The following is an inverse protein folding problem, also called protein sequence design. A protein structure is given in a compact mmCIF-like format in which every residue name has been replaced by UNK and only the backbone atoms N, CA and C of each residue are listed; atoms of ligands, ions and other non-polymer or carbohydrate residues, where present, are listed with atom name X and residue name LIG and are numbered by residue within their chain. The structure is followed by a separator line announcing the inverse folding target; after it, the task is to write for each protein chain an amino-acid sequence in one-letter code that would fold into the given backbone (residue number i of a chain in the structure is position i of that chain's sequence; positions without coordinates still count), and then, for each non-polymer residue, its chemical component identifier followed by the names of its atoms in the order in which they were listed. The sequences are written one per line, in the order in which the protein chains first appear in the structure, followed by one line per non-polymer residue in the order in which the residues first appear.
data_IF_882015734171
#
_entry.id   IF_882015734171
#
_cell.length_a   1.000
_cell.length_b   1.000
_cell.length_c   1.000
_cell.angle_alpha   90.00
_cell.angle_beta   90.00
_cell.angle_gamma   90.00
#
_symmetry.space_group_name_H-M   'P 1'
#
loop_
_entity.id
_entity.type
_entity.pdbx_description
1 polymer ?
#
# COMPACT_ATOMS: atom_id res chain seq x y z
N UNK A 1 20.46 -3.25 -0.61
CA UNK A 1 21.11 -4.20 -0.03
C UNK A 1 20.09 -5.51 -0.20
N UNK A 2 21.04 -6.37 -1.19
CA UNK A 2 20.92 -7.67 -1.33
C UNK A 2 20.70 -8.94 -0.52
N UNK A 3 19.97 -9.07 -0.85
CA UNK A 3 19.30 -10.37 0.64
C UNK A 3 19.68 -11.41 0.11
N UNK A 4 20.69 -12.58 0.82
CA UNK A 4 20.89 -13.55 0.62
C UNK A 4 19.05 -14.77 -0.04
N UNK A 5 19.61 -15.82 -0.64
CA UNK A 5 18.42 -16.37 -0.84
C UNK A 5 18.71 -17.19 0.34
N UNK A 6 19.10 -17.60 1.26
CA UNK A 6 19.02 -18.35 2.73
C UNK A 6 18.28 -16.88 3.32
N UNK A 7 18.06 -15.69 3.81
CA UNK A 7 17.72 -14.75 4.45
C UNK A 7 16.29 -14.64 3.82
N UNK A 8 16.16 -15.21 2.39
CA UNK A 8 15.08 -14.23 1.63
C UNK A 8 13.90 -15.89 1.98
N UNK A 9 14.64 -17.08 2.34
CA UNK A 9 13.68 -18.31 2.59
C UNK A 9 13.41 -18.13 4.27
N UNK A 10 14.17 -17.80 5.09
CA UNK A 10 13.29 -17.49 6.21
C UNK A 10 12.98 -16.46 6.08
N UNK A 11 12.68 -15.10 6.01
CA UNK A 11 12.28 -14.48 5.79
C UNK A 11 10.69 -14.24 5.31
N UNK A 12 10.68 -15.33 4.32
CA UNK A 12 9.56 -16.14 3.20
C UNK A 12 9.00 -17.17 4.66
N UNK A 13 9.81 -17.90 5.30
CA UNK A 13 8.65 -18.64 5.98
C UNK A 13 8.47 -17.92 7.35
N UNK A 14 9.04 -16.87 7.87
CA UNK A 14 8.39 -16.29 9.14
C UNK A 14 6.91 -15.51 8.62
N UNK A 15 6.86 -14.85 7.68
CA UNK A 15 5.93 -14.27 6.77
C UNK A 15 4.77 -15.49 7.04
N UNK A 16 5.04 -16.13 6.22
CA UNK A 16 4.22 -17.50 5.92
C UNK A 16 3.39 -17.99 7.53
N UNK A 17 3.98 -18.23 8.34
CA UNK A 17 3.85 -18.69 10.00
C UNK A 17 3.21 -17.60 10.17
N UNK A 18 3.13 -15.91 10.31
CA UNK A 18 2.55 -15.24 10.54
C UNK A 18 1.33 -15.37 10.31
N UNK A 19 1.12 -14.98 8.67
CA UNK A 19 -0.15 -14.81 7.83
C UNK A 19 -1.06 -16.65 8.54
N UNK A 20 -0.63 -17.68 8.29
CA UNK A 20 -0.87 -18.67 9.34
C UNK A 20 -2.18 -18.48 10.12
N UNK A 21 -1.18 -18.00 11.30
CA UNK A 21 -1.64 -17.58 12.52
C UNK A 21 -2.55 -16.24 12.52
N UNK A 22 -2.77 -15.65 11.74
CA UNK A 22 -3.65 -14.23 11.80
C UNK A 22 -5.08 -14.16 10.75
N UNK A 23 -6.05 -14.53 11.10
CA UNK A 23 -7.35 -14.65 10.12
C UNK A 23 -7.44 -12.86 9.55
N UNK A 24 -7.15 -12.11 10.94
CA UNK A 24 -7.74 -10.50 10.88
C UNK A 24 -6.39 -9.99 9.82
N UNK A 25 -5.82 -10.69 9.10
CA UNK A 25 -5.09 -9.60 8.10
C UNK A 25 -5.33 -9.42 7.16
N UNK A 26 -6.43 -8.25 6.66
CA UNK A 26 -6.66 -8.01 5.58
C UNK A 26 -6.27 -7.33 4.68
N UNK A 27 -5.04 -6.50 4.32
CA UNK A 27 -4.03 -6.20 3.99
C UNK A 27 -2.66 -5.80 4.58
N UNK A 28 -1.79 -5.65 3.14
CA UNK A 28 -0.20 -5.43 3.85
C UNK A 28 0.30 -4.29 3.14
N UNK A 29 1.10 -3.92 3.31
CA UNK A 29 1.72 -2.31 2.57
C UNK A 29 2.97 -2.86 2.30
N UNK A 30 3.42 -2.89 0.80
CA UNK A 30 5.23 -2.74 0.78
C UNK A 30 5.68 -1.53 0.95
N UNK A 31 6.67 -1.27 1.14
CA UNK A 31 7.30 0.47 1.72
C UNK A 31 8.51 0.21 0.94
N UNK A 32 8.37 1.23 -0.56
CA UNK A 32 9.09 1.52 -1.77
C UNK A 32 9.85 3.12 -0.82
N UNK A 33 11.03 2.80 -1.12
CA UNK A 33 11.83 3.89 -0.97
C UNK A 33 12.06 4.90 -2.46
N UNK A 34 11.35 6.13 -2.84
CA UNK A 34 11.45 6.54 -4.17
C UNK A 34 12.67 6.83 -4.84
N UNK A 35 13.93 6.74 -3.92
CA UNK A 35 14.98 7.06 -4.71
C UNK A 35 15.27 5.68 -4.70
N UNK A 36 15.24 4.38 -4.76
CA UNK A 36 15.54 2.81 -4.90
C UNK A 36 14.65 2.67 -6.00
N UNK A 37 15.05 1.59 -6.82
CA UNK A 37 14.45 0.98 -7.78
C UNK A 37 13.66 -0.05 -7.49
N UNK A 38 12.76 -0.57 -7.80
CA UNK A 38 11.96 -1.80 -7.83
C UNK A 38 12.56 -3.40 -7.89
N UNK A 39 12.65 -3.81 -6.96
CA UNK A 39 13.00 -5.25 -7.33
C UNK A 39 12.04 -6.42 -7.35
N UNK A 40 12.82 -7.55 -8.27
CA UNK A 40 11.74 -8.62 -8.47
C UNK A 40 11.50 -9.28 -7.27
N UNK A 41 11.92 -9.33 -6.14
CA UNK A 41 11.61 -10.03 -4.67
C UNK A 41 10.45 -9.22 -3.96
N UNK A 42 10.16 -7.63 -4.10
CA UNK A 42 8.72 -6.92 -3.96
C UNK A 42 7.48 -7.72 -4.92
N UNK A 43 7.78 -8.14 -5.60
CA UNK A 43 7.09 -8.49 -7.15
C UNK A 43 6.42 -9.59 -6.39
N UNK A 44 7.81 -10.68 -6.21
CA UNK A 44 7.04 -11.87 -5.95
C UNK A 44 6.91 -12.15 -4.49
N UNK A 45 6.74 -10.88 -3.18
CA UNK A 45 5.79 -10.54 -2.05
C UNK A 45 5.15 -10.84 -2.41
N UNK A 46 4.43 -9.71 -3.61
CA UNK A 46 3.11 -9.20 -3.75
C UNK A 46 2.30 -10.27 -3.99
N UNK A 47 2.80 -11.13 -5.03
CA UNK A 47 2.07 -12.13 -6.15
C UNK A 47 1.62 -13.22 -4.82
N UNK A 48 2.81 -13.75 -3.97
CA UNK A 48 2.81 -14.44 -2.84
C UNK A 48 1.43 -14.16 -1.63
N UNK A 49 1.26 -12.90 -1.77
CA UNK A 49 0.11 -12.47 -0.81
C UNK A 49 -0.52 -12.27 -1.57
N UNK A 50 -0.51 -11.98 -2.40
CA UNK A 50 -1.96 -12.55 -3.02
C UNK A 50 -2.20 -13.74 -3.11
N UNK A 51 -1.44 -15.32 -3.57
CA UNK A 51 -1.89 -16.66 -3.35
C UNK A 51 -2.88 -16.35 -2.08
N UNK A 52 -2.17 -15.57 -0.82
CA UNK A 52 -3.05 -16.07 0.16
C UNK A 52 -3.85 -14.69 0.56
N UNK A 53 -4.64 -14.69 -0.51
CA UNK A 53 -5.98 -13.58 -0.43
C UNK A 53 -5.63 -12.38 0.58
N UNK A 54 -3.97 -12.20 0.58
CA UNK A 54 -3.84 -10.49 1.61
C UNK A 54 -4.13 -9.84 0.45
N UNK A 55 -4.73 -8.44 0.59
CA UNK A 55 -4.64 -7.37 -0.19
C UNK A 55 -2.78 -7.10 0.14
N UNK A 56 -2.02 -6.67 -1.09
CA UNK A 56 -0.80 -5.68 -1.04
C UNK A 56 -1.27 -4.68 -2.23
N UNK A 57 -0.69 -3.70 -1.12
CA UNK A 57 -0.55 -2.27 -1.41
C UNK A 57 0.81 -1.98 -1.86
N UNK A 58 1.33 -1.10 -2.87
CA UNK A 58 2.57 -0.84 -2.42
C UNK A 58 2.68 1.08 -2.07
N UNK A 59 3.48 1.60 -1.39
CA UNK A 59 3.77 2.38 -0.91
C UNK A 59 5.25 3.03 -1.20
N UNK A 60 5.25 4.36 -1.34
CA UNK A 60 6.67 5.09 -2.30
C UNK A 60 6.15 5.93 -1.15
N UNK A 61 7.79 5.80 -0.40
CA UNK A 61 7.96 6.80 0.56
C UNK A 61 9.15 7.36 0.54
N UNK A 62 9.21 8.73 1.34
CA UNK A 62 10.24 9.37 1.68
C UNK A 62 10.37 10.39 -0.01
N UNK A 63 9.16 11.01 -0.55
CA UNK A 63 8.92 11.83 -1.43
C UNK A 63 9.71 13.08 -1.29
N UNK A 64 9.71 13.52 -0.20
CA UNK A 64 10.43 14.52 0.34
C UNK A 64 11.95 14.82 -0.03
N UNK A 65 12.65 13.38 0.09
CA UNK A 65 13.80 13.43 -0.42
C UNK A 65 14.45 14.24 -1.79
N UNK A 66 13.36 14.17 -2.42
CA UNK A 66 14.02 14.29 -3.90
C UNK A 66 13.03 16.12 -3.89
N UNK A 67 13.90 16.88 -5.09
CA UNK A 67 12.88 17.66 -5.58
C UNK A 67 12.08 17.24 -7.03
N UNK A 68 11.09 18.72 -6.70
CA UNK A 68 9.76 18.24 -7.44
C UNK A 68 10.15 17.48 -9.09
N UNK A 69 10.54 17.76 -9.81
CA UNK A 69 11.20 16.78 -11.46
C UNK A 69 11.48 15.35 -11.20
N UNK A 70 12.47 15.70 -9.95
CA UNK A 70 13.35 14.51 -9.78
C UNK A 70 12.10 13.25 -9.16
N UNK A 71 11.50 13.93 -8.40
CA UNK A 71 10.09 12.88 -7.48
C UNK A 71 9.54 12.95 -8.79
N UNK A 72 8.91 13.92 -9.77
CA UNK A 72 8.12 12.85 -10.50
C UNK A 72 8.54 12.01 -11.08
N UNK A 73 9.35 12.43 -11.82
CA UNK A 73 10.82 11.10 -12.76
C UNK A 73 10.30 9.82 -11.87
N UNK A 74 11.29 9.75 -11.06
CA UNK A 74 11.12 8.41 -9.97
C UNK A 74 9.57 7.78 -9.86
N UNK A 75 8.80 8.44 -9.18
CA UNK A 75 7.65 7.69 -9.02
C UNK A 75 7.34 7.67 -10.43
N UNK A 76 7.01 8.17 -11.41
CA UNK A 76 6.94 7.78 -12.77
C UNK A 76 7.19 6.35 -12.85
N UNK A 77 9.14 6.09 -12.97
CA UNK A 77 9.98 5.15 -13.18
C UNK A 77 9.28 4.11 -12.40
N UNK A 78 8.86 4.24 -10.95
CA UNK A 78 8.36 2.97 -10.20
C UNK A 78 7.32 2.67 -10.79
N UNK A 79 6.22 3.55 -11.19
CA UNK A 79 4.92 2.83 -11.23
C UNK A 79 5.07 1.91 -12.49
N UNK A 80 6.17 2.56 -13.89
CA UNK A 80 6.10 1.74 -14.23
C UNK A 80 6.73 0.22 -14.25
N UNK A 81 8.24 0.49 -13.40
CA UNK A 81 8.62 -0.84 -12.68
C UNK A 81 7.44 -1.91 -12.24
N UNK A 82 6.55 -1.31 -11.36
CA UNK A 82 5.83 -2.20 -10.24
C UNK A 82 4.59 -2.88 -11.50
N UNK A 83 4.01 -2.04 -12.45
CA UNK A 83 3.19 -2.70 -13.45
C UNK A 83 1.87 -2.28 -12.70
N UNK A 84 0.83 -2.73 -13.14
CA UNK A 84 -0.89 -2.68 -13.32
C UNK A 84 -1.73 -3.69 -12.25
N UNK A 85 -0.62 -4.57 -12.08
CA UNK A 85 -0.84 -6.20 -11.19
C UNK A 85 -1.38 -5.79 -9.86
N UNK A 86 -0.57 -4.99 -9.30
CA UNK A 86 -1.07 -4.61 -7.70
C UNK A 86 -1.61 -3.10 -7.22
N UNK A 87 -2.51 -2.53 -8.16
CA UNK A 87 -3.09 -1.48 -8.21
C UNK A 87 -2.50 -0.07 -8.05
N UNK A 88 -2.64 1.05 -8.04
CA UNK A 88 -1.63 2.10 -7.75
C UNK A 88 -1.16 2.40 -6.91
N UNK A 89 0.15 2.63 -7.09
CA UNK A 89 1.37 2.78 -5.74
C UNK A 89 0.53 4.37 -5.02
N UNK A 90 0.67 4.06 -3.37
CA UNK A 90 0.41 5.10 -2.84
C UNK A 90 1.65 6.40 -2.51
N UNK A 91 1.83 7.12 -2.75
CA UNK A 91 2.77 8.27 -3.00
C UNK A 91 2.84 8.90 -1.57
N UNK A 92 3.95 8.99 -0.85
CA UNK A 92 3.96 9.32 0.27
C UNK A 92 5.14 10.08 0.68
N UNK A 93 5.03 10.89 1.55
CA UNK A 93 6.11 12.08 2.45
C UNK A 93 5.77 11.98 4.14
N UNK A 94 5.89 10.84 5.20
CA UNK A 94 5.58 10.96 6.25
C UNK A 94 6.15 12.15 6.99
N UNK A 95 7.10 13.10 6.57
CA UNK A 95 8.46 14.22 6.89
C UNK A 95 6.71 15.52 6.73
N UNK A 96 6.07 15.57 5.67
CA UNK A 96 5.05 16.41 4.87
C UNK A 96 3.75 16.09 4.88
N UNK A 97 3.66 14.37 5.59
CA UNK A 97 1.93 14.51 5.66
C UNK A 97 1.42 14.09 4.34
N UNK A 98 1.72 13.99 2.74
CA UNK A 98 1.38 13.73 1.97
C UNK A 98 1.05 12.52 2.02
N UNK A 99 0.07 11.97 1.63
CA UNK A 99 -0.48 10.92 1.03
C UNK A 99 -0.78 9.93 2.27
N UNK A 100 -0.54 10.56 3.32
CA UNK A 100 -0.94 9.64 4.66
C UNK A 100 -2.30 9.30 4.95
N UNK A 101 -3.32 10.29 4.47
CA UNK A 101 -5.00 9.91 3.77
C UNK A 101 -5.33 8.97 3.31
N UNK A 102 -4.59 8.41 2.00
CA UNK A 102 -4.66 7.50 1.40
C UNK A 102 -4.39 6.32 1.71
N UNK A 103 -3.46 6.46 2.53
CA UNK A 103 -2.67 5.47 3.24
C UNK A 103 -3.98 4.05 4.27
N UNK A 104 -4.13 5.79 5.21
CA UNK A 104 -5.23 5.27 6.09
C UNK A 104 -6.74 4.81 5.71
N UNK A 105 -7.20 5.56 4.69
CA UNK A 105 -8.48 5.35 4.05
C UNK A 105 -8.21 4.04 3.06
N UNK A 106 -7.17 3.39 2.49
CA UNK A 106 -6.66 1.98 2.31
C UNK A 106 -6.90 1.04 3.44
N UNK A 107 -6.33 1.42 4.51
CA UNK A 107 -6.38 0.47 5.55
C UNK A 107 -8.17 0.38 5.99
N UNK A 108 -9.06 1.59 5.83
CA UNK A 108 -10.47 1.60 6.67
C UNK A 108 -11.10 1.09 5.45
N UNK A 109 -10.92 0.92 4.20
CA UNK A 109 -11.18 0.29 3.26
C UNK A 109 -11.21 -1.21 3.07
N UNK A 110 -9.81 -2.00 3.38
CA UNK A 110 -9.99 -3.46 3.79
C UNK A 110 -10.16 -3.66 5.01
N UNK A 111 -9.91 -3.27 6.12
CA UNK A 111 -10.51 -3.35 7.15
C UNK A 111 -11.89 -3.96 7.79
N UNK A 112 -12.74 -2.70 6.91
CA UNK A 112 -14.04 -2.52 7.18
C UNK A 112 -14.81 -2.18 6.12
N UNK A 113 -14.95 -3.16 4.94
CA UNK A 113 -15.57 -3.19 4.09
C UNK A 113 -17.03 -3.09 3.96
N UNK A 114 -17.40 -3.55 4.96
CA UNK A 114 -18.92 -3.40 4.79
C UNK A 114 -19.64 -1.98 4.99
N UNK A 115 -19.08 -1.35 6.39
CA UNK A 115 -19.25 0.10 6.25
C UNK A 115 -18.93 0.60 5.46
N UNK A 116 -18.00 0.35 4.73
CA UNK A 116 -17.77 0.94 2.91
C UNK A 116 -18.97 1.00 2.23
N UNK A 117 -19.24 -0.26 1.93
CA UNK A 117 -20.66 -0.58 1.29
C UNK A 117 -21.88 0.42 1.60
N UNK A 118 -21.66 0.48 3.12
CA UNK A 118 -22.89 1.46 3.47
C UNK A 118 -22.72 2.85 3.51
N UNK A 119 -21.53 3.29 3.59
CA UNK A 119 -21.17 4.69 3.71
C UNK A 119 -21.60 5.05 1.83
N UNK A 120 -20.96 4.35 1.03
CA UNK A 120 -21.17 4.53 -0.54
C UNK A 120 -22.70 4.50 -0.75
N UNK A 121 -23.59 3.38 -0.18
CA UNK A 121 -24.96 3.13 -0.29
C UNK A 121 -25.71 4.61 0.08
N UNK A 122 -25.08 5.55 1.63
CA UNK A 122 -25.72 6.51 1.86
C UNK A 122 -25.74 7.42 0.91
N UNK A 123 -24.04 7.85 0.49
CA UNK A 123 -23.62 8.67 -0.39
C UNK A 123 -24.64 8.40 -1.97
N UNK A 124 -24.96 7.72 -2.11
CA UNK A 124 -25.69 7.56 -3.59
C UNK A 124 -27.07 7.80 -3.68
N UNK A 125 -27.59 8.00 -2.31
CA UNK A 125 -28.67 9.07 -1.92
C UNK A 125 -28.21 10.78 -1.91
N UNK A 126 -29.56 11.85 -3.04
CA UNK A 126 -29.31 12.94 -2.80
C UNK A 126 -28.44 13.65 -1.44
N UNK A 127 -27.33 14.06 -1.44
CA UNK A 127 -26.86 14.68 0.33
C UNK A 127 -27.71 15.46 0.64
N UNK A 128 -28.01 15.29 1.46
CA UNK A 128 -28.01 16.59 2.66
C UNK A 128 -27.33 16.91 3.27
N UNK A 129 -26.44 17.80 2.79
CA UNK A 129 -25.09 18.59 3.16
C UNK A 129 -24.39 17.40 4.32
N UNK A 130 -24.18 16.65 3.86
CA UNK A 130 -23.21 15.56 4.69
C UNK A 130 -22.03 16.27 5.30
N UNK A 131 -22.55 16.94 6.14
CA UNK A 131 -21.29 17.21 7.11
C UNK A 131 -19.64 15.54 7.54
N UNK A 132 -18.98 15.62 6.49
CA UNK A 132 -18.11 15.07 6.87
C UNK A 132 -17.63 15.01 8.33
N UNK A 133 -17.49 14.01 9.37
CA UNK A 133 -16.87 14.06 10.52
C UNK A 133 -15.35 14.42 10.28
N UNK A 134 -15.18 15.77 10.57
CA UNK A 134 -13.62 15.81 10.31
C UNK A 134 -13.11 14.99 11.80
N UNK A 135 -12.71 13.93 11.15
CA UNK A 135 -12.11 12.57 11.99
C UNK A 135 -10.98 13.78 12.13
N UNK A 136 -11.24 13.69 13.39
CA UNK A 136 -9.67 13.58 13.92
C UNK A 136 -9.08 12.52 14.01
#
# INVERSE_FOLDING_TARGET
AKVSRSERAGWQRMAEDYLAKREALCLAFVLQDVRRNWSEDESLLLEWLAEQDVPGRVVITKTDKLKLMKRTEAVKRLRKEIGDGFGKPIVTSSEKGDGLDVVWKTCFENAYPERLKKAKAASAEPPESVSVPEDD
#
